data_IF_281890142618
#
_entry.id   IF_281890142618
#
_cell.length_a   1.000
_cell.length_b   1.000
_cell.length_c   1.000
_cell.angle_alpha   90.00
_cell.angle_beta   90.00
_cell.angle_gamma   90.00
#
_symmetry.space_group_name_H-M   'P 1'
#
loop_
_entity.id
_entity.type
_entity.pdbx_description
1 polymer ?
#
# COMPACT_ATOMS: atom_id res chain seq x y z
N UNK A 1 7.93 28.04 0.30
CA UNK A 1 8.49 26.32 0.31
C UNK A 1 7.81 25.30 -0.34
N UNK A 2 8.11 24.85 -1.80
CA UNK A 2 6.81 24.18 -2.71
C UNK A 2 6.23 23.10 -1.90
N UNK A 3 4.41 22.66 -1.50
CA UNK A 3 4.27 21.98 -1.13
C UNK A 3 4.07 21.04 -2.51
N UNK A 4 5.15 19.53 -1.77
CA UNK A 4 5.09 18.29 -2.26
C UNK A 4 4.12 17.54 -2.83
N UNK A 5 2.93 17.88 -3.71
CA UNK A 5 2.17 16.52 -3.72
C UNK A 5 2.48 15.08 -3.31
N UNK A 6 1.99 15.14 -2.76
CA UNK A 6 2.02 13.32 -1.98
C UNK A 6 2.24 12.21 -2.93
N UNK A 7 2.73 11.61 -3.30
CA UNK A 7 2.57 10.19 -4.28
C UNK A 7 1.70 9.84 -4.96
N UNK A 8 0.80 9.37 -3.66
CA UNK A 8 -0.48 8.61 -4.21
C UNK A 8 -1.37 9.11 -4.75
N UNK A 9 -1.08 10.64 -4.69
CA UNK A 9 -2.46 11.74 -5.27
C UNK A 9 -1.74 11.84 -7.25
N UNK A 10 -0.97 11.41 -7.29
CA UNK A 10 0.26 11.89 -8.94
C UNK A 10 -0.59 10.45 -9.35
N UNK A 11 -0.50 9.39 -8.74
CA UNK A 11 -0.92 7.98 -9.55
C UNK A 11 -2.74 7.97 -9.71
N UNK A 12 -2.86 7.90 -10.96
CA UNK A 12 -4.46 8.28 -11.06
C UNK A 12 -4.70 6.55 -11.29
N UNK A 13 -4.15 5.51 -11.15
CA UNK A 13 -4.30 4.02 -11.08
C UNK A 13 -5.19 3.42 -9.43
N UNK A 14 -6.32 3.09 -9.19
CA UNK A 14 -6.75 2.92 -7.80
C UNK A 14 -7.35 1.27 -8.08
N UNK A 15 -7.44 0.83 -6.93
CA UNK A 15 -8.25 -0.53 -6.77
C UNK A 15 -9.90 -0.18 -7.00
N UNK A 16 -10.39 -1.14 -7.62
CA UNK A 16 -11.73 -1.51 -7.35
C UNK A 16 -12.62 -1.89 -6.24
N UNK A 17 -13.77 -1.19 -5.81
CA UNK A 17 -14.53 -0.71 -4.52
C UNK A 17 -14.49 -2.95 -4.37
N UNK A 18 -15.30 -3.55 -5.38
CA UNK A 18 -15.87 -4.75 -5.46
C UNK A 18 -14.21 -5.60 -4.72
N UNK A 19 -13.44 -5.55 -5.39
CA UNK A 19 -12.02 -5.89 -4.73
C UNK A 19 -11.80 -5.89 -3.72
N UNK A 20 -11.49 -4.67 -3.31
CA UNK A 20 -11.78 -4.55 -1.91
C UNK A 20 -12.72 -4.75 -0.73
N UNK A 21 -13.90 -4.63 -1.20
CA UNK A 21 -14.98 -5.39 -0.43
C UNK A 21 -14.75 -6.94 -0.35
N UNK A 22 -14.53 -7.85 -1.34
CA UNK A 22 -14.49 -9.49 -1.50
C UNK A 22 -12.77 -9.58 -0.71
N UNK A 23 -12.12 -8.77 -0.78
CA UNK A 23 -10.68 -8.99 0.05
C UNK A 23 -10.77 -8.89 1.74
N UNK A 24 -12.20 -7.83 1.72
CA UNK A 24 -12.05 -7.84 3.37
C UNK A 24 -13.33 -8.55 4.06
N UNK A 25 -14.24 -9.01 3.39
CA UNK A 25 -15.24 -10.18 3.55
C UNK A 25 -14.00 -12.03 3.55
N UNK A 26 -13.35 -11.56 2.82
CA UNK A 26 -12.92 -12.89 2.73
C UNK A 26 -11.74 -13.64 4.39
N UNK A 27 -11.54 -12.45 5.07
CA UNK A 27 -10.68 -12.13 6.05
C UNK A 27 -11.34 -12.15 7.54
N UNK A 28 -12.82 -11.58 7.24
CA UNK A 28 -13.42 -11.67 8.05
C UNK A 28 -13.91 -13.29 9.19
N UNK A 29 -13.81 -12.96 10.26
CA UNK A 29 -14.28 -14.67 11.14
C UNK A 29 -15.84 -14.50 11.47
N UNK A 30 -16.30 -13.43 11.21
CA UNK A 30 -18.05 -13.80 11.45
C UNK A 30 -18.54 -13.07 9.53
N UNK A 31 -18.98 -13.94 8.58
CA UNK A 31 -19.89 -13.92 7.65
C UNK A 31 -20.86 -12.70 7.26
N UNK A 32 -21.18 -12.56 8.91
CA UNK A 32 -22.42 -11.48 9.08
C UNK A 32 -21.81 -9.83 9.02
N UNK A 33 -20.69 -9.70 8.78
CA UNK A 33 -19.74 -8.51 8.92
C UNK A 33 -20.28 -7.73 7.74
N UNK A 34 -20.78 -6.73 7.70
CA UNK A 34 -21.34 -5.70 6.73
C UNK A 34 -20.03 -4.46 6.85
N UNK A 35 -19.61 -3.79 5.69
CA UNK A 35 -19.03 -2.95 5.76
C UNK A 35 -19.71 -1.84 4.98
N UNK A 36 -19.76 -0.45 5.73
CA UNK A 36 -19.82 0.73 4.84
C UNK A 36 -19.47 1.26 3.39
N UNK A 37 -20.48 1.64 2.86
CA UNK A 37 -19.68 1.91 1.14
C UNK A 37 -18.43 3.20 1.66
N UNK A 38 -18.56 3.87 2.75
CA UNK A 38 -17.28 4.90 2.72
C UNK A 38 -16.50 4.39 3.54
N UNK A 39 -16.69 3.15 3.93
CA UNK A 39 -15.34 2.72 4.76
C UNK A 39 -14.53 1.80 3.51
N UNK A 40 -15.61 1.41 2.51
CA UNK A 40 -14.56 0.59 1.49
C UNK A 40 -14.00 1.60 1.02
N UNK A 41 -14.56 3.10 0.59
CA UNK A 41 -14.10 3.94 -0.19
C UNK A 41 -12.52 4.30 0.61
N UNK A 42 -12.57 4.51 2.04
CA UNK A 42 -11.46 4.51 2.40
C UNK A 42 -10.32 3.71 2.58
N UNK A 43 -10.96 2.29 2.52
CA UNK A 43 -9.78 1.22 2.59
C UNK A 43 -9.03 0.82 0.87
N UNK A 44 -9.97 1.47 -0.24
CA UNK A 44 -9.13 2.05 -1.61
C UNK A 44 -8.29 2.75 -1.31
N UNK A 45 -8.49 3.86 -0.37
CA UNK A 45 -7.52 4.94 -0.49
C UNK A 45 -6.41 4.29 0.46
N UNK A 46 -6.42 3.40 1.11
CA UNK A 46 -5.27 3.12 2.52
C UNK A 46 -4.78 1.82 1.71
N UNK A 47 -5.64 0.64 0.88
CA UNK A 47 -4.62 -0.07 -0.07
C UNK A 47 -3.87 0.71 -0.97
N UNK A 48 -4.16 1.76 -1.96
CA UNK A 48 -3.52 2.16 -2.55
C UNK A 48 -2.28 3.15 -2.06
N UNK A 49 -2.45 3.37 -0.92
CA UNK A 49 -0.98 4.58 -0.29
C UNK A 49 -0.15 3.14 0.40
N UNK A 50 -0.39 1.94 0.95
CA UNK A 50 0.14 0.95 1.11
C UNK A 50 0.97 0.83 0.33
N UNK A 51 0.57 0.28 -1.35
CA UNK A 51 1.55 0.10 -2.91
C UNK A 51 2.23 0.82 -2.69
N UNK A 52 2.08 2.37 -3.06
CA UNK A 52 2.80 3.36 -3.24
C UNK A 52 4.09 3.72 -2.74
N UNK A 53 3.69 3.39 -1.24
CA UNK A 53 4.75 3.70 0.05
C UNK A 53 5.07 2.68 0.04
N UNK A 54 4.96 0.96 -0.15
CA UNK A 54 6.29 0.15 0.18
C UNK A 54 6.76 0.60 -1.42
N UNK A 55 5.92 0.76 -2.47
CA UNK A 55 7.28 0.60 -4.08
C UNK A 55 8.05 1.72 -3.67
N UNK A 56 7.72 3.11 -3.30
CA UNK A 56 8.72 4.30 -3.24
C UNK A 56 10.05 3.62 -1.58
N UNK A 57 9.67 2.82 -1.03
CA UNK A 57 10.90 2.52 -0.41
C UNK A 57 11.91 1.08 -0.57
N UNK A 58 11.04 0.54 -1.42
CA UNK A 58 11.69 -0.01 -1.96
C UNK A 58 12.69 0.34 -3.50
N UNK A 59 12.39 1.33 -4.00
CA UNK A 59 13.25 2.50 -4.83
C UNK A 59 13.92 2.82 -4.22
N UNK A 60 13.70 3.71 -2.96
CA UNK A 60 14.75 4.07 -2.10
C UNK A 60 15.89 3.32 -1.89
N UNK A 61 15.75 1.55 -1.57
CA UNK A 61 16.50 0.71 -1.17
C UNK A 61 17.43 0.07 -2.12
N UNK A 62 16.61 0.66 -3.51
CA UNK A 62 17.57 0.22 -4.77
C UNK A 62 18.26 1.24 -5.25
N UNK A 63 18.37 2.42 -4.56
CA UNK A 63 19.10 3.78 -4.45
C UNK A 63 20.01 3.88 -3.99
N UNK A 64 20.01 3.21 -2.71
CA UNK A 64 20.98 3.20 -1.88
C UNK A 64 22.42 2.38 -1.52
N UNK A 65 21.96 1.08 -2.94
CA UNK A 65 22.79 0.38 -3.48
C UNK A 65 23.25 0.54 -4.33
N UNK A 66 23.05 1.80 -4.91
CA UNK A 66 23.08 2.14 -6.70
C UNK A 66 22.89 1.29 -7.61
N UNK A 67 21.70 0.66 -7.48
CA UNK A 67 20.98 0.11 -8.08
C UNK A 67 20.17 0.88 -9.22
N UNK A 68 19.73 0.96 -10.97
CA UNK A 68 18.49 1.22 -11.84
C UNK A 68 17.44 0.24 -11.44
N UNK A 69 17.43 -0.76 -11.17
CA UNK A 69 16.23 -1.78 -11.24
C UNK A 69 16.03 -2.38 -9.68
N UNK A 70 14.74 -2.12 -9.40
CA UNK A 70 14.26 -2.64 -8.05
C UNK A 70 14.37 -4.31 -8.31
N UNK A 71 14.51 -5.42 -7.12
CA UNK A 71 14.70 -6.34 -7.23
C UNK A 71 13.77 -7.11 -5.94
N UNK A 72 13.52 -8.15 -5.84
CA UNK A 72 12.89 -8.71 -4.88
C UNK A 72 13.55 -8.61 -3.79
N UNK A 73 14.99 -8.83 -3.33
CA UNK A 73 15.95 -8.64 -2.33
C UNK A 73 15.51 -7.37 -1.65
N UNK A 74 15.12 -6.15 -2.32
CA UNK A 74 14.69 -4.67 -2.11
C UNK A 74 13.28 -4.86 -1.08
N UNK A 75 12.35 -5.46 -2.02
CA UNK A 75 11.07 -5.48 -1.42
C UNK A 75 11.07 -6.64 -0.47
N UNK A 76 11.89 -7.33 -0.25
CA UNK A 76 12.10 -7.97 1.11
C UNK A 76 12.35 -7.18 2.19
N UNK A 77 13.47 -6.53 1.90
CA UNK A 77 13.82 -6.07 3.05
C UNK A 77 13.49 -4.51 3.74
N UNK A 78 12.66 -4.12 2.66
CA UNK A 78 11.63 -3.13 3.09
C UNK A 78 10.55 -3.93 3.93
N UNK A 79 9.88 -4.96 3.63
CA UNK A 79 9.02 -6.05 4.32
C UNK A 79 8.97 -6.15 5.35
N UNK A 80 10.92 -6.38 5.81
CA UNK A 80 10.97 -6.72 6.98
C UNK A 80 11.01 -5.85 7.93
N UNK A 81 11.43 -4.62 7.47
CA UNK A 81 11.71 -3.32 8.35
C UNK A 81 9.89 -2.44 9.12
N UNK A 82 9.38 -2.82 7.70
CA UNK A 82 8.08 -2.41 8.13
C UNK A 82 7.04 -3.43 9.38
N UNK A 83 7.24 -4.40 9.68
CA UNK A 83 6.76 -5.83 10.19
C UNK A 83 7.44 -5.61 11.72
N UNK A 84 9.11 -5.45 11.73
CA UNK A 84 10.12 -5.32 13.16
C UNK A 84 9.85 -3.87 13.71
N UNK A 85 9.02 -2.99 13.05
CA UNK A 85 8.74 -1.79 14.14
C UNK A 85 7.13 -2.24 14.95
N UNK A 86 7.86 -2.09 15.93
CA UNK A 86 6.44 -2.62 17.33
C UNK A 86 5.33 -0.79 17.47
N UNK A 87 4.44 -0.89 16.85
CA UNK A 87 2.94 -0.03 17.48
C UNK A 87 3.07 -0.16 18.70
#
# INVERSE_FOLDING_TARGET
MSEKTPLNKKISTTFRHEVIKELLKSTFSNSKNKISEDAIELMVDIAKLMVVEYSARACQQAQMESKSVVTLDHVESILAEMHSSPV
#
